data_IF_719369777967
#
_entry.id   IF_719369777967
#
_cell.length_a   1.000
_cell.length_b   1.000
_cell.length_c   1.000
_cell.angle_alpha   90.00
_cell.angle_beta   90.00
_cell.angle_gamma   90.00
#
_symmetry.space_group_name_H-M   'P 1'
#
loop_
_entity.id
_entity.type
_entity.pdbx_description
1 polymer ?
#
# COMPACT_ATOMS: atom_id res chain seq x y z
N UNK A 1 -20.46 4.84 -18.13
CA UNK A 1 -20.25 4.38 -17.29
C UNK A 1 -18.61 4.16 -16.52
N UNK A 2 -18.09 4.33 -15.67
CA UNK A 2 -16.91 4.20 -14.86
C UNK A 2 -16.35 3.05 -14.66
N UNK A 3 -15.22 3.09 -14.49
CA UNK A 3 -14.19 1.78 -14.34
C UNK A 3 -14.12 2.09 -12.41
N UNK A 4 -14.47 0.80 -12.11
CA UNK A 4 -14.04 0.30 -10.47
C UNK A 4 -12.45 0.03 -10.69
N UNK A 5 -11.92 0.60 -9.70
CA UNK A 5 -10.30 0.22 -9.74
C UNK A 5 -10.40 -0.69 -8.35
N UNK A 6 -10.59 -2.21 -8.36
CA UNK A 6 -10.84 -2.82 -7.66
C UNK A 6 -9.45 -3.01 -6.41
N UNK A 7 -8.73 -3.58 -6.98
CA UNK A 7 -6.67 -3.91 -6.03
C UNK A 7 -6.32 -2.91 -6.88
N UNK A 8 -4.99 -2.16 -5.80
CA UNK A 8 -4.15 -1.43 -6.33
C UNK A 8 -3.01 -1.44 -5.67
N UNK A 9 -1.76 -1.03 -5.61
CA UNK A 9 -0.87 -0.68 -4.59
C UNK A 9 1.05 -0.82 -4.95
N UNK A 10 1.66 -0.53 -4.25
CA UNK A 10 2.91 -0.90 -4.27
C UNK A 10 3.64 -1.73 -3.48
N UNK A 11 3.93 -2.95 -3.34
CA UNK A 11 4.64 -3.73 -2.62
C UNK A 11 5.82 -2.64 -2.01
N UNK A 12 6.60 -3.61 -0.84
CA UNK A 12 7.33 -3.23 0.29
C UNK A 12 7.59 -4.55 1.10
N UNK A 13 9.15 -4.93 1.14
CA UNK A 13 9.13 -5.72 2.24
C UNK A 13 10.34 -4.94 2.83
N UNK A 14 10.43 -3.59 3.13
CA UNK A 14 11.17 -2.76 4.05
C UNK A 14 10.78 -3.14 5.87
N UNK A 15 11.64 -3.60 6.41
CA UNK A 15 11.43 -3.88 7.99
C UNK A 15 11.26 -5.57 8.01
N UNK A 16 10.65 -6.19 7.51
CA UNK A 16 10.48 -7.45 7.45
C UNK A 16 11.69 -8.36 7.52
N UNK A 17 11.99 -9.23 8.84
CA UNK A 17 12.86 -10.31 9.15
C UNK A 17 13.33 -11.20 8.01
N UNK A 18 12.22 -11.72 7.16
CA UNK A 18 12.11 -12.92 5.71
C UNK A 18 13.17 -11.88 4.98
N UNK A 19 13.47 -12.63 4.15
CA UNK A 19 13.67 -12.29 2.49
C UNK A 19 12.70 -12.45 1.65
N UNK A 20 12.65 -11.31 0.73
CA UNK A 20 11.16 -10.85 -0.06
C UNK A 20 10.78 -12.27 -0.51
N UNK A 21 9.64 -12.36 -1.09
CA UNK A 21 9.39 -13.57 -2.28
C UNK A 21 9.77 -13.33 -3.55
N UNK A 22 9.74 -11.73 -3.75
CA UNK A 22 10.05 -11.35 -4.98
C UNK A 22 11.24 -10.08 -5.02
N UNK A 23 12.45 -10.21 -6.42
CA UNK A 23 13.58 -9.39 -5.82
C UNK A 23 12.72 -7.81 -6.26
N UNK A 24 11.87 -7.70 -6.58
CA UNK A 24 11.08 -6.23 -6.80
C UNK A 24 10.69 -5.78 -5.52
N UNK A 25 10.50 -6.31 -4.64
CA UNK A 25 9.60 -5.85 -3.52
C UNK A 25 11.10 -5.23 -2.52
N UNK A 26 12.34 -5.22 -3.21
CA UNK A 26 13.10 -4.35 -2.45
C UNK A 26 13.72 -2.98 -3.64
N UNK A 27 12.42 -2.69 -4.30
CA UNK A 27 13.35 -1.61 -5.35
C UNK A 27 12.25 -0.37 -4.81
N UNK A 28 11.13 -0.59 -4.02
CA UNK A 28 10.39 0.32 -3.43
C UNK A 28 11.01 0.30 -1.48
N UNK A 29 11.00 1.58 -1.02
CA UNK A 29 10.78 1.55 0.66
C UNK A 29 9.17 1.52 0.70
N UNK A 30 9.10 1.77 2.00
CA UNK A 30 7.64 2.14 2.53
C UNK A 30 7.03 3.75 2.29
N UNK A 31 8.21 4.64 2.40
CA UNK A 31 8.10 6.04 1.84
C UNK A 31 7.28 5.95 0.12
N UNK A 32 8.30 5.10 -0.44
CA UNK A 32 7.92 5.19 -1.78
C UNK A 32 6.53 4.67 -2.33
N UNK A 33 5.89 3.46 -0.93
CA UNK A 33 4.66 2.67 -1.39
C UNK A 33 3.81 3.78 -1.33
N UNK A 34 3.95 4.70 0.03
CA UNK A 34 3.07 6.14 -0.12
C UNK A 34 3.03 7.03 -1.04
N UNK A 35 3.89 7.27 -1.45
CA UNK A 35 4.27 8.31 -2.69
C UNK A 35 3.48 7.85 -3.88
N UNK A 36 3.91 6.67 -4.36
CA UNK A 36 2.93 5.59 -5.58
C UNK A 36 1.77 5.70 -5.50
N UNK A 37 1.22 5.21 -4.37
CA UNK A 37 -0.13 5.33 -4.29
C UNK A 37 -1.14 6.36 -3.88
N UNK A 38 -0.21 7.56 -3.60
CA UNK A 38 -1.27 8.85 -3.56
C UNK A 38 -1.00 9.20 -4.80
N UNK A 39 -0.19 9.05 -5.74
CA UNK A 39 -0.13 9.92 -7.14
C UNK A 39 -1.04 8.83 -8.18
N UNK A 40 -0.96 7.75 -7.69
CA UNK A 40 -2.04 7.09 -8.48
C UNK A 40 -3.63 6.99 -8.44
N UNK A 41 -3.48 7.77 -7.14
CA UNK A 41 -5.27 8.45 -6.81
C UNK A 41 -5.45 9.39 -7.30
N UNK A 42 -4.70 10.46 -7.27
CA UNK A 42 -4.23 11.91 -8.21
C UNK A 42 -4.49 11.65 -9.78
N UNK A 43 -4.07 10.60 -10.28
CA UNK A 43 -4.03 10.25 -11.84
C UNK A 43 -5.65 9.82 -12.12
N UNK A 44 -6.25 8.76 -11.15
CA UNK A 44 -7.72 8.48 -11.45
C UNK A 44 -8.53 9.50 -11.16
N UNK A 45 -8.51 10.95 -9.77
CA UNK A 45 -9.44 11.70 -10.04
C UNK A 45 -9.65 12.57 -10.91
N UNK A 46 -8.41 12.82 -11.86
CA UNK A 46 -8.16 13.28 -13.24
C UNK A 46 -8.58 12.50 -14.38
N UNK A 47 -9.02 11.70 -14.12
CA UNK A 47 -9.79 10.60 -15.16
C UNK A 47 -11.13 10.83 -15.30
N UNK A 48 -12.79 11.26 -15.92
CA UNK A 48 -13.92 11.45 -15.83
C UNK A 48 -14.48 9.75 -15.98
N UNK A 49 -13.84 8.99 -16.57
CA UNK A 49 -14.09 7.45 -16.78
C UNK A 49 -13.43 7.18 -15.60
N UNK A 50 -12.94 7.16 -14.80
CA UNK A 50 -12.36 6.00 -13.23
C UNK A 50 -12.99 6.50 -12.38
N UNK A 51 -13.80 5.76 -11.55
CA UNK A 51 -14.81 5.47 -10.18
C UNK A 51 -14.43 5.57 -9.49
N UNK A 52 -14.69 4.67 -8.32
CA UNK A 52 -13.86 4.52 -6.89
C UNK A 52 -12.62 3.25 -7.35
N UNK A 53 -11.52 3.79 -6.49
CA UNK A 53 -10.42 3.35 -6.36
C UNK A 53 -10.15 2.86 -5.17
N UNK A 54 -9.86 1.19 -4.42
CA UNK A 54 -10.00 0.64 -3.74
C UNK A 54 -8.16 0.07 -3.33
N UNK A 55 -7.44 0.71 -2.49
CA UNK A 55 -6.06 0.32 -2.51
C UNK A 55 -6.09 -0.89 -1.64
N UNK A 56 -5.35 -1.45 -2.10
CA UNK A 56 -4.98 -2.76 -1.71
C UNK A 56 -3.62 -2.89 -0.89
N UNK A 57 -3.36 -3.64 0.56
CA UNK A 57 -4.12 -4.00 1.55
C UNK A 57 -4.04 -3.24 2.96
N UNK A 58 -4.98 -3.32 3.45
CA UNK A 58 -5.17 -2.82 4.87
C UNK A 58 -3.96 -3.23 5.56
N UNK A 59 -4.82 -4.77 5.58
CA UNK A 59 -3.56 -5.28 7.01
C UNK A 59 -3.60 -7.13 6.92
N UNK A 60 -3.02 -7.36 5.67
CA UNK A 60 -2.53 -8.86 5.59
C UNK A 60 -1.46 -9.19 5.81
N UNK A 61 -0.66 -8.21 6.49
CA UNK A 61 0.80 -8.68 6.92
C UNK A 61 0.24 -9.23 8.16
N UNK A 62 0.95 -10.51 9.00
CA UNK A 62 0.94 -10.55 9.79
C UNK A 62 2.17 -11.60 10.15
N UNK A 63 2.41 -12.43 11.15
CA UNK A 63 3.76 -13.20 11.10
C UNK A 63 3.83 -14.13 10.18
N UNK A 64 2.64 -14.75 10.38
CA UNK A 64 2.80 -16.32 9.61
C UNK A 64 2.78 -16.11 8.12
N UNK A 65 2.15 -14.76 7.90
CA UNK A 65 2.46 -14.87 6.13
C UNK A 65 3.64 -14.19 5.49
N UNK A 66 4.44 -13.09 7.08
CA UNK A 66 5.86 -13.04 6.53
C UNK A 66 6.67 -13.93 6.58
N UNK A 67 6.77 -15.12 7.81
CA UNK A 67 7.36 -16.44 7.83
C UNK A 67 7.19 -17.17 6.38
N UNK A 68 6.44 -17.51 5.69
CA UNK A 68 5.93 -17.86 4.32
C UNK A 68 5.82 -17.40 3.62
N UNK A 69 6.79 -16.08 3.67
CA UNK A 69 7.16 -15.07 2.30
C UNK A 69 5.96 -15.15 1.62
N UNK A 70 4.51 -14.51 2.20
CA UNK A 70 3.22 -14.21 1.04
C UNK A 70 3.47 -13.02 0.60
N UNK A 71 3.44 -13.08 -0.47
CA UNK A 71 3.70 -11.60 -1.95
C UNK A 71 2.20 -10.49 -0.83
N UNK A 72 1.00 -11.36 -0.52
CA UNK A 72 -0.20 -10.07 -0.04
C UNK A 72 0.70 -9.81 1.18
N UNK A 73 1.48 -10.19 2.05
CA UNK A 73 2.03 -9.22 2.72
C UNK A 73 2.69 -7.70 2.43
N UNK A 74 3.77 -7.40 1.39
CA UNK A 74 4.14 -6.76 1.03
C UNK A 74 3.14 -4.96 0.76
N UNK A 75 1.89 -5.55 0.53
CA UNK A 75 0.81 -4.60 0.32
C UNK A 75 0.13 -3.95 1.10
N UNK A 76 0.41 -4.88 2.46
CA UNK A 76 -0.43 -3.91 4.17
C UNK A 76 -0.04 -2.68 4.08
N UNK A 77 -0.65 -1.55 4.09
CA UNK A 77 -0.35 -0.39 5.22
C UNK A 77 -0.56 -0.28 6.58
N UNK A 78 -1.28 -1.14 7.14
CA UNK A 78 -0.80 -1.74 8.80
C UNK A 78 0.21 -2.99 8.96
N UNK A 79 0.58 -3.35 9.72
CA UNK A 79 2.06 -4.38 9.48
C UNK A 79 2.28 -4.73 10.72
N UNK A 80 2.95 -5.69 11.53
CA UNK A 80 3.17 -6.42 13.09
C UNK A 80 4.63 -5.46 13.47
N UNK A 81 5.04 -4.33 12.06
CA UNK A 81 6.45 -3.90 12.49
C UNK A 81 5.47 -2.73 13.79
N UNK A 82 6.89 -1.91 14.21
CA UNK A 82 6.76 -1.01 15.26
C UNK A 82 7.35 0.40 14.62
N UNK A 83 6.47 1.32 14.20
CA UNK A 83 5.60 1.70 14.12
C UNK A 83 4.43 0.61 13.72
N UNK A 84 3.44 0.03 13.83
CA UNK A 84 2.34 -1.01 12.95
C UNK A 84 2.03 -0.23 11.72
N UNK A 85 1.88 1.21 11.54
CA UNK A 85 1.48 2.19 10.43
C UNK A 85 2.68 2.49 8.90
N UNK A 86 2.38 1.93 7.90
CA UNK A 86 3.49 2.39 7.20
C UNK A 86 2.94 4.14 6.17
N UNK A 87 3.81 4.71 6.09
CA UNK A 87 3.68 6.36 5.86
C UNK A 87 2.33 6.44 4.93
N UNK A 88 2.20 5.16 4.19
CA UNK A 88 0.76 5.38 2.92
C UNK A 88 -0.42 5.92 4.19
N UNK A 89 -0.46 5.08 5.29
CA UNK A 89 -1.70 5.01 5.72
C UNK A 89 -2.20 6.74 6.91
N UNK A 90 -1.11 7.42 6.86
CA UNK A 90 -1.09 8.61 7.67
C UNK A 90 -1.00 9.63 6.42
N UNK A 91 -0.55 9.20 4.94
CA UNK A 91 -0.66 10.05 3.92
C UNK A 91 -2.08 9.96 3.29
N UNK A 92 -2.99 8.98 3.40
CA UNK A 92 -4.57 8.84 3.32
C UNK A 92 -5.06 9.82 4.25
N UNK A 93 -4.90 9.37 5.57
CA UNK A 93 -5.50 10.10 6.71
C UNK A 93 -5.48 11.68 6.52
N UNK A 94 -4.22 12.35 6.21
CA UNK A 94 -4.27 13.63 6.12
C UNK A 94 -4.61 14.28 4.54
N UNK A 95 -4.96 13.45 3.81
CA UNK A 95 -5.67 13.47 2.18
C UNK A 95 -7.31 13.31 2.60
N UNK A 96 -7.68 12.37 3.11
CA UNK A 96 -9.01 12.84 3.49
C UNK A 96 -9.85 13.69 4.34
N UNK A 97 -8.85 13.60 5.55
CA UNK A 97 -9.17 14.59 6.81
C UNK A 97 -7.65 16.38 6.54
N UNK A 98 -8.23 16.86 5.27
CA UNK A 98 -7.51 18.27 5.42
C UNK A 98 -7.06 19.13 6.52
N UNK A 99 -7.99 18.89 7.42
CA UNK A 99 -8.15 20.51 8.34
C UNK A 99 -8.13 19.78 9.89
N UNK A 100 -7.42 18.83 10.02
CA UNK A 100 -7.05 17.90 11.29
C UNK A 100 -5.61 17.99 11.44
#
# INVERSE_FOLDING_TARGET
VQIWVTEFGWPTWEGYSTEPPEVFFTYNSAEQQGWYTIRALEIGQQLDYVGPMFVWNLNFANETLIQQRHEIAGYSIITPLTPPERPLFSMLHVSLNPED
#
